data_IF_707340302613
#
_entry.id   IF_707340302613
#
_cell.length_a   1.000
_cell.length_b   1.000
_cell.length_c   1.000
_cell.angle_alpha   90.00
_cell.angle_beta   90.00
_cell.angle_gamma   90.00
#
_symmetry.space_group_name_H-M   'P 1'
#
loop_
_entity.id
_entity.type
_entity.pdbx_description
1 polymer ?
#
# COMPACT_ATOMS: atom_id res chain seq x y z
N UNK A 1 -20.31 26.91 5.35
CA UNK A 1 -19.10 26.84 5.07
C UNK A 1 -19.07 25.94 3.37
N UNK A 2 -17.72 26.05 3.05
CA UNK A 2 -16.83 25.40 2.66
C UNK A 2 -16.64 24.01 3.22
N UNK A 3 -16.74 22.72 2.29
CA UNK A 3 -16.20 21.54 2.90
C UNK A 3 -14.72 22.15 3.26
N UNK A 4 -13.87 21.44 3.87
CA UNK A 4 -12.49 21.16 4.58
C UNK A 4 -11.91 21.19 3.32
N UNK A 5 -10.98 21.34 2.50
CA UNK A 5 -9.94 20.55 2.07
C UNK A 5 -9.87 18.91 2.16
N UNK A 6 -9.30 18.02 1.95
CA UNK A 6 -9.36 16.76 2.10
C UNK A 6 -7.59 16.81 2.90
N UNK A 7 -7.68 16.17 4.00
CA UNK A 7 -6.09 16.51 4.24
C UNK A 7 -5.71 14.88 3.64
N UNK A 8 -4.49 15.69 2.72
CA UNK A 8 -3.39 14.70 2.19
C UNK A 8 -2.10 14.48 2.61
N UNK A 9 -1.50 13.62 2.79
CA UNK A 9 0.20 13.31 3.48
C UNK A 9 1.07 12.50 2.55
N UNK A 10 1.85 13.18 2.47
CA UNK A 10 3.04 12.32 1.05
C UNK A 10 3.98 11.97 1.74
N UNK A 11 4.65 10.19 0.96
CA UNK A 11 5.49 9.51 1.80
C UNK A 11 6.52 9.65 0.98
N UNK A 12 7.67 9.39 1.27
CA UNK A 12 8.75 8.71 -0.46
C UNK A 12 9.10 7.29 0.21
N UNK A 13 8.57 6.15 -0.71
CA UNK A 13 9.42 5.18 -0.60
C UNK A 13 10.85 4.91 -0.96
N UNK A 14 12.10 4.63 -1.15
CA UNK A 14 13.29 4.38 -1.61
C UNK A 14 14.31 3.10 -0.59
N UNK A 15 14.55 2.73 -1.35
CA UNK A 15 15.57 1.39 -1.23
C UNK A 15 16.54 1.78 0.09
N UNK A 16 17.09 2.93 0.37
CA UNK A 16 17.48 3.14 1.58
C UNK A 16 16.84 4.30 2.19
N UNK A 17 15.71 4.71 1.80
CA UNK A 17 15.14 4.90 3.14
C UNK A 17 14.04 4.29 4.44
N UNK A 18 13.71 4.60 4.95
CA UNK A 18 12.52 3.89 5.91
C UNK A 18 11.47 3.18 5.03
N UNK A 19 10.78 2.08 5.26
CA UNK A 19 10.52 1.23 4.61
C UNK A 19 8.98 0.85 4.79
N UNK A 20 8.70 2.10 5.68
CA UNK A 20 7.42 2.08 6.44
C UNK A 20 6.68 3.05 6.28
N UNK A 21 5.57 2.93 5.45
CA UNK A 21 4.20 3.50 5.48
C UNK A 21 3.10 3.92 6.69
N UNK A 22 3.35 4.97 7.52
CA UNK A 22 2.61 4.85 8.71
C UNK A 22 0.93 5.51 8.13
N UNK A 23 0.05 4.46 8.41
CA UNK A 23 -1.79 4.61 8.03
C UNK A 23 -2.59 5.30 8.97
N UNK A 24 -1.71 5.72 10.17
CA UNK A 24 -2.56 5.85 11.47
C UNK A 24 -2.56 7.84 11.33
N UNK A 25 -2.15 8.24 9.98
CA UNK A 25 -2.21 9.18 9.67
C UNK A 25 -3.94 10.02 9.31
N UNK A 26 -4.15 11.41 10.08
CA UNK A 26 -5.16 12.20 9.63
C UNK A 26 -5.74 12.78 8.58
N UNK A 27 -5.31 11.55 7.89
CA UNK A 27 -5.24 12.29 6.10
C UNK A 27 -6.57 10.91 5.33
N UNK A 28 -7.50 11.70 4.60
CA UNK A 28 -8.31 10.71 3.57
C UNK A 28 -7.38 9.86 2.74
N UNK A 29 -6.24 11.08 1.95
CA UNK A 29 -5.87 10.89 0.85
C UNK A 29 -3.76 10.50 1.09
N UNK A 30 -2.91 9.54 0.82
CA UNK A 30 -1.73 9.60 1.32
C UNK A 30 -1.15 9.32 -0.03
N UNK A 31 -0.23 10.13 -0.77
CA UNK A 31 0.67 10.13 -1.89
C UNK A 31 2.02 9.43 -1.63
N UNK A 32 2.60 8.48 -2.05
CA UNK A 32 3.59 7.70 -1.78
C UNK A 32 4.49 7.55 -3.44
N UNK A 33 5.41 8.39 -3.45
CA UNK A 33 6.32 8.17 -4.55
C UNK A 33 7.14 7.15 -4.37
N UNK A 34 7.23 6.44 -4.85
CA UNK A 34 8.24 5.11 -5.25
C UNK A 34 9.43 5.54 -6.05
N UNK A 35 10.43 5.63 -5.42
CA UNK A 35 11.39 6.15 -6.43
C UNK A 35 12.60 5.54 -6.42
N UNK A 36 12.94 4.94 -7.72
CA UNK A 36 14.29 4.94 -7.53
C UNK A 36 14.36 3.78 -9.37
N UNK A 37 15.06 3.75 -9.97
CA UNK A 37 15.71 2.91 -10.95
C UNK A 37 16.06 1.64 -10.19
N UNK A 38 15.60 0.16 -10.73
CA UNK A 38 15.49 -1.42 -10.21
C UNK A 38 15.00 -1.38 -8.82
N UNK A 39 14.05 -0.12 -8.52
CA UNK A 39 13.22 -0.74 -7.13
C UNK A 39 12.47 -1.20 -7.85
N UNK A 40 12.24 -2.86 -7.72
CA UNK A 40 10.98 -4.03 -7.87
C UNK A 40 10.41 -3.75 -6.67
N UNK A 41 9.47 -3.14 -6.23
CA UNK A 41 8.52 -3.27 -5.06
C UNK A 41 6.92 -4.31 -5.84
N UNK A 42 7.26 -5.09 -5.93
CA UNK A 42 5.33 -5.79 -6.21
C UNK A 42 4.28 -5.33 -6.00
N UNK A 43 4.25 -5.05 -4.35
CA UNK A 43 2.92 -4.69 -3.53
C UNK A 43 3.47 -3.92 -2.26
N UNK A 44 2.68 -3.39 -1.98
CA UNK A 44 2.64 -3.11 -0.80
C UNK A 44 2.01 -4.32 0.27
N UNK A 45 2.25 -4.64 1.42
CA UNK A 45 1.49 -5.14 2.49
C UNK A 45 1.27 -4.41 3.85
N UNK A 46 0.12 -4.59 4.12
CA UNK A 46 -0.21 -3.62 5.59
C UNK A 46 -0.08 -4.68 6.84
N UNK A 47 0.62 -4.23 7.71
CA UNK A 47 0.99 -4.31 9.07
C UNK A 47 0.65 -3.78 9.45
N UNK A 48 0.61 -4.67 10.74
CA UNK A 48 -0.36 -4.17 12.42
C UNK A 48 -0.22 -5.49 13.08
N UNK A 49 -0.33 -4.56 14.42
CA UNK A 49 -0.20 -5.26 15.66
C UNK A 49 -1.35 -5.94 16.47
N UNK A 50 -2.38 -5.39 15.99
CA UNK A 50 -3.69 -6.44 15.77
C UNK A 50 -4.08 -7.52 15.34
N UNK A 51 -4.54 -9.03 16.23
CA UNK A 51 -4.54 -10.26 15.49
C UNK A 51 -6.26 -10.30 15.31
N UNK A 52 -6.71 -11.28 14.96
CA UNK A 52 -7.79 -11.71 14.61
C UNK A 52 -8.85 -11.74 16.07
N UNK A 53 -8.12 -12.07 17.08
CA UNK A 53 -8.99 -12.01 18.36
C UNK A 53 -9.29 -10.31 18.87
N UNK A 54 -8.29 -9.72 18.67
CA UNK A 54 -8.23 -8.09 18.78
C UNK A 54 -9.05 -7.22 17.77
N UNK A 55 -10.10 -8.08 16.86
CA UNK A 55 -11.02 -7.68 15.71
C UNK A 55 -10.53 -7.54 14.21
N UNK A 56 -9.28 -7.64 14.05
CA UNK A 56 -8.70 -7.61 12.87
C UNK A 56 -8.51 -9.65 12.32
N UNK A 57 -9.50 -9.50 11.62
CA UNK A 57 -10.27 -10.60 11.06
C UNK A 57 -10.33 -10.43 9.55
N UNK A 58 -10.19 -11.73 8.91
CA UNK A 58 -10.14 -11.28 7.33
C UNK A 58 -11.42 -10.67 6.78
N UNK A 59 -12.33 -10.56 7.91
CA UNK A 59 -13.92 -10.37 7.29
C UNK A 59 -13.55 -8.53 7.18
N UNK A 60 -13.06 -8.32 7.96
CA UNK A 60 -13.19 -6.34 8.28
C UNK A 60 -11.83 -6.06 7.60
N UNK A 61 -11.08 -6.82 7.37
CA UNK A 61 -9.73 -6.68 6.25
C UNK A 61 -10.05 -6.56 4.42
N UNK A 62 -11.50 -7.28 4.60
CA UNK A 62 -12.42 -7.65 3.02
C UNK A 62 -12.73 -5.90 2.92
N UNK A 63 -13.51 -5.74 4.04
CA UNK A 63 -14.53 -4.59 4.50
C UNK A 63 -13.70 -3.38 4.43
N UNK A 64 -12.43 -3.31 4.91
CA UNK A 64 -11.42 -2.58 5.35
C UNK A 64 -10.69 -2.27 3.63
N UNK A 65 -10.60 -3.00 2.74
CA UNK A 65 -10.19 -3.44 1.24
C UNK A 65 -11.09 -2.56 0.43
N UNK A 66 -12.60 -2.95 0.53
CA UNK A 66 -13.59 -2.20 -0.11
C UNK A 66 -13.62 -0.82 0.26
N UNK A 67 -13.26 -0.08 1.42
CA UNK A 67 -13.44 1.19 1.52
C UNK A 67 -12.20 2.16 1.09
N UNK A 68 -11.06 1.11 0.31
CA UNK A 68 -9.64 1.67 0.03
C UNK A 68 -9.58 2.12 -1.63
N UNK A 69 -9.29 2.89 -2.26
CA UNK A 69 -9.00 2.87 -3.64
C UNK A 69 -7.70 3.22 -4.23
N UNK A 70 -7.28 2.66 -4.64
CA UNK A 70 -5.43 3.12 -5.13
C UNK A 70 -5.00 2.94 -6.64
N UNK A 71 -4.60 4.26 -7.12
CA UNK A 71 -4.17 4.58 -8.50
C UNK A 71 -2.79 4.62 -8.43
N UNK A 72 -2.12 4.55 -9.60
CA UNK A 72 -0.62 4.36 -9.86
C UNK A 72 -0.50 5.81 -10.65
N UNK A 73 0.37 6.49 -10.57
CA UNK A 73 0.53 7.64 -12.06
C UNK A 73 2.07 7.30 -12.08
N UNK A 74 2.51 6.91 -13.07
CA UNK A 74 3.63 6.34 -14.07
C UNK A 74 3.42 7.82 -15.00
N UNK A 75 4.61 8.54 -15.59
CA UNK A 75 5.28 9.21 -16.46
C UNK A 75 4.88 8.48 -17.89
N UNK A 76 5.36 7.24 -17.41
CA UNK A 76 5.73 6.17 -18.95
C UNK A 76 4.13 5.22 -19.14
N UNK A 77 3.26 5.35 -17.86
CA UNK A 77 2.22 4.11 -18.42
C UNK A 77 1.17 4.37 -18.45
N UNK A 78 1.06 5.69 -17.99
CA UNK A 78 -0.16 6.70 -17.47
C UNK A 78 -0.90 6.31 -15.85
N UNK A 79 -1.64 6.57 -16.08
CA UNK A 79 -2.80 6.16 -14.44
C UNK A 79 -2.65 5.03 -14.52
N UNK A 80 -3.10 4.23 -13.82
CA UNK A 80 -3.53 2.56 -13.30
C UNK A 80 -4.40 2.65 -12.13
N UNK A 81 -5.01 1.60 -12.07
CA UNK A 81 -5.50 1.11 -10.90
C UNK A 81 -4.70 0.55 -10.14
N UNK A 82 -4.58 0.53 -8.74
CA UNK A 82 -3.86 0.00 -7.85
C UNK A 82 -4.65 -1.37 -7.13
N UNK A 83 -4.75 -2.48 -7.40
CA UNK A 83 -5.62 -3.23 -6.96
C UNK A 83 -5.39 -3.30 -5.28
N UNK A 84 -6.32 -3.21 -4.35
CA UNK A 84 -6.21 -3.24 -2.91
C UNK A 84 -7.25 -5.15 -2.85
N UNK A 85 -6.63 -5.68 -2.29
CA UNK A 85 -6.71 -7.31 -2.00
C UNK A 85 -6.37 -7.84 -1.01
N UNK A 86 -7.06 -8.79 -0.25
CA UNK A 86 -7.08 -9.22 0.72
C UNK A 86 -6.51 -11.31 0.03
N UNK A 87 -5.25 -11.06 0.64
CA UNK A 87 -4.82 -12.77 0.68
C UNK A 87 -5.07 -13.51 2.31
N UNK A 88 -6.11 -14.76 1.63
CA UNK A 88 -6.61 -15.38 3.15
C UNK A 88 -5.33 -16.97 2.84
N UNK A 89 -5.01 -16.94 3.75
CA UNK A 89 -4.35 -18.11 4.31
C UNK A 89 -4.63 -18.78 5.67
N UNK A 90 -3.99 -20.01 6.22
CA UNK A 90 -4.12 -21.03 7.48
C UNK A 90 -3.78 -20.13 8.80
N UNK A 91 -2.92 -19.19 8.48
CA UNK A 91 -2.42 -18.20 9.21
C UNK A 91 -3.46 -16.37 9.68
N UNK A 92 -4.28 -16.28 8.80
CA UNK A 92 -4.37 -15.71 8.88
C UNK A 92 -4.85 -14.54 7.89
N UNK A 93 -5.23 -13.36 7.28
CA UNK A 93 -5.50 -12.57 6.32
C UNK A 93 -4.60 -11.50 5.72
N UNK A 94 -4.09 -10.98 4.50
CA UNK A 94 -3.33 -9.99 4.83
C UNK A 94 -3.80 -8.77 3.60
N UNK A 95 -4.34 -7.75 4.01
CA UNK A 95 -4.57 -6.68 2.94
C UNK A 95 -3.03 -6.54 2.07
N UNK A 96 -3.44 -6.10 0.98
CA UNK A 96 -2.37 -5.98 -0.23
C UNK A 96 -2.86 -4.77 -1.20
N UNK A 97 -1.70 -4.27 -1.72
CA UNK A 97 -1.69 -2.79 -2.38
C UNK A 97 -0.71 -3.25 -3.89
N UNK A 98 -1.73 -3.88 -4.78
CA UNK A 98 -0.74 -4.14 -5.98
C UNK A 98 0.05 -2.73 -6.63
N UNK A 99 1.35 -3.03 -6.70
CA UNK A 99 2.09 -1.90 -7.68
C UNK A 99 2.53 -2.04 -9.29
N UNK A 100 1.84 -3.12 -9.36
CA UNK A 100 1.99 -3.72 -10.68
C UNK A 100 3.19 -3.28 -11.58
N UNK A 101 3.36 -3.50 -13.01
CA UNK A 101 4.47 -2.81 -13.56
C UNK A 101 4.90 -1.55 -13.53
N UNK A 102 4.17 -0.90 -13.16
CA UNK A 102 4.72 0.73 -13.28
C UNK A 102 5.39 1.48 -11.85
N UNK A 103 5.50 0.22 -11.18
CA UNK A 103 6.29 0.23 -10.07
C UNK A 103 7.76 0.25 -10.31
N UNK A 104 8.25 -0.24 -11.50
CA UNK A 104 9.81 -0.81 -12.39
C UNK A 104 10.38 0.78 -12.36
N UNK A 105 9.18 1.96 -12.23
CA UNK A 105 9.67 2.97 -12.55
C UNK A 105 9.14 3.83 -11.52
N UNK A 106 9.90 5.54 -11.40
CA UNK A 106 9.35 6.10 -10.48
C UNK A 106 8.28 6.52 -10.39
N UNK A 107 7.01 6.14 -10.28
CA UNK A 107 6.05 6.08 -9.91
C UNK A 107 5.62 6.73 -8.67
N UNK A 108 3.49 7.32 -8.68
CA UNK A 108 3.03 7.63 -7.65
C UNK A 108 2.34 6.74 -6.71
N UNK A 109 2.07 6.10 -5.88
CA UNK A 109 0.92 5.72 -5.72
C UNK A 109 0.23 6.61 -4.40
N UNK A 110 -1.38 7.17 -4.98
CA UNK A 110 -2.33 7.82 -4.59
C UNK A 110 -3.63 6.24 -4.24
N UNK A 111 -3.07 6.21 -2.39
CA UNK A 111 -4.28 5.79 -1.96
C UNK A 111 -5.47 6.87 -0.93
N UNK A 112 -6.44 6.68 -1.38
CA UNK A 112 -7.73 7.50 -0.52
C UNK A 112 -8.83 6.82 -0.26
N UNK A 113 -9.35 7.01 1.10
CA UNK A 113 -10.61 6.35 1.75
C UNK A 113 -11.85 6.58 0.64
N UNK A 114 -12.72 5.47 0.11
CA UNK A 114 -14.12 6.07 0.01
C UNK A 114 -15.04 6.20 0.40
N UNK A 115 -14.89 6.58 1.94
CA UNK A 115 -15.62 7.59 2.88
C UNK A 115 -14.94 8.28 3.15
N UNK A 116 -15.49 9.39 4.36
CA UNK A 116 -14.96 10.16 3.98
C UNK A 116 -14.05 10.69 5.72
N UNK A 117 -14.06 9.14 6.40
CA UNK A 117 -12.88 9.17 7.23
C UNK A 117 -11.52 9.10 7.26
N UNK A 118 -10.72 9.72 8.01
CA UNK A 118 -9.18 9.52 8.06
C UNK A 118 -8.74 8.08 7.98
N UNK A 119 -7.62 8.01 7.30
CA UNK A 119 -7.09 6.20 7.32
C UNK A 119 -7.60 5.80 9.05
N UNK A 120 -6.30 6.69 9.60
CA UNK A 120 -6.71 6.44 11.53
C UNK A 120 -7.93 6.09 11.83
N UNK A 121 -9.36 7.04 11.41
CA UNK A 121 -10.22 6.89 11.94
C UNK A 121 -10.92 5.25 11.55
N UNK A 122 -11.18 4.89 9.93
CA UNK A 122 -10.97 4.32 9.26
C UNK A 122 -10.91 2.48 9.95
N UNK A 123 -9.04 2.74 9.94
CA UNK A 123 -8.88 1.49 11.19
C UNK A 123 -8.79 1.30 12.07
N UNK A 124 -9.20 2.22 12.89
CA UNK A 124 -9.79 2.31 14.49
C UNK A 124 -11.11 1.19 13.98
N UNK A 125 -11.49 2.20 13.22
CA UNK A 125 -13.23 1.74 13.23
C UNK A 125 -13.17 0.17 12.92
N UNK A 126 -12.94 -0.68 12.06
CA UNK A 126 -12.73 -1.33 11.22
C UNK A 126 -11.91 -2.37 11.59
N UNK A 127 -10.49 -2.32 12.26
CA UNK A 127 -9.51 -3.38 12.62
C UNK A 127 -9.45 -3.57 14.31
N UNK A 128 -10.13 -2.82 15.32
CA UNK A 128 -10.08 -3.11 16.40
C UNK A 128 -11.48 -2.88 17.02
N UNK A 129 -11.38 -3.81 18.12
CA UNK A 129 -12.54 -4.44 19.08
C UNK A 129 -12.31 -3.14 19.45
N UNK A 130 -11.51 -2.39 20.64
CA UNK A 130 -11.51 -1.49 21.16
C UNK A 130 -10.68 -0.15 21.15
N UNK A 131 -11.34 0.70 20.64
CA UNK A 131 -10.99 1.83 19.74
C UNK A 131 -10.07 2.70 20.84
N UNK A 132 -9.92 2.17 22.23
CA UNK A 132 -8.95 3.22 23.12
C UNK A 132 -7.33 2.56 23.09
N UNK A 133 -7.21 1.62 22.29
CA UNK A 133 -6.23 0.55 22.33
C UNK A 133 -5.10 1.18 21.17
N UNK A 134 -4.08 1.75 21.85
CA UNK A 134 -2.86 1.76 21.02
C UNK A 134 -2.55 0.32 19.92
N UNK A 135 -2.52 0.75 18.78
CA UNK A 135 -1.76 -0.28 17.80
C UNK A 135 -1.17 0.31 16.80
N UNK A 136 -0.23 -0.75 16.21
CA UNK A 136 0.39 -0.10 14.99
C UNK A 136 0.03 -0.41 13.47
N UNK A 137 -0.20 0.40 12.51
CA UNK A 137 -0.68 -0.41 11.26
C UNK A 137 -0.02 0.74 10.34
N UNK A 138 0.83 0.04 9.41
CA UNK A 138 1.12 0.31 8.01
C UNK A 138 1.56 -0.55 6.90
N UNK A 139 2.18 0.37 6.14
CA UNK A 139 2.32 -0.51 4.65
C UNK A 139 3.80 -0.73 4.51
N UNK A 140 3.98 -2.06 4.46
CA UNK A 140 5.14 -2.26 4.14
C UNK A 140 5.35 -2.71 2.48
N UNK A 141 6.65 -2.34 1.77
CA UNK A 141 7.01 -2.57 0.88
C UNK A 141 7.83 -4.14 0.57
N UNK A 142 6.89 -4.71 0.06
CA UNK A 142 7.46 -6.41 -0.58
C UNK A 142 8.26 -6.03 -1.57
N UNK A 143 9.52 -6.32 -2.15
CA UNK A 143 10.55 -6.44 -3.05
C UNK A 143 9.73 -7.75 -3.94
N UNK A 144 10.05 -7.20 -5.31
CA UNK A 144 9.52 -8.14 -6.06
C UNK A 144 10.34 -9.40 -6.60
N UNK A 145 10.22 -10.62 -6.53
CA UNK A 145 11.22 -11.77 -6.43
C UNK A 145 11.27 -12.25 -8.06
N UNK A 146 10.95 -11.40 -8.98
CA UNK A 146 11.44 -11.83 -10.72
C UNK A 146 12.37 -10.86 -10.51
N UNK A 147 13.68 -11.95 -11.42
CA UNK A 147 14.78 -11.39 -11.86
C UNK A 147 14.85 -10.72 -13.03
N UNK A 148 15.85 -9.32 -12.57
CA UNK A 148 16.44 -8.83 -14.33
C UNK A 148 17.20 -9.58 -14.46
N UNK A 149 17.47 -11.57 -15.19
CA UNK A 149 18.09 -11.59 -15.58
C UNK A 149 18.35 -11.15 -16.97
N UNK A 150 18.72 -9.97 -17.23
CA UNK A 150 19.77 -9.67 -18.39
C UNK A 150 20.30 -10.81 -18.86
N UNK A 151 20.27 -11.69 -19.41
CA UNK A 151 20.96 -12.83 -20.65
C UNK A 151 21.86 -11.45 -21.16
N UNK A 152 22.33 -10.82 -21.54
CA UNK A 152 23.44 -10.22 -22.63
C UNK A 152 23.71 -11.49 -23.09
N UNK A 153 23.24 -11.82 -23.97
CA UNK A 153 23.21 -13.16 -25.01
C UNK A 153 25.41 -12.39 -25.69
N UNK A 154 26.52 -12.48 -25.22
CA UNK A 154 27.51 -12.05 -25.98
C UNK A 154 27.75 -12.79 -27.00
N UNK A 155 28.49 -12.13 -27.93
CA UNK A 155 28.31 -12.32 -29.62
C UNK A 155 29.11 -13.71 -29.50
N UNK A 156 28.84 -14.34 -30.91
CA UNK A 156 29.69 -16.26 -31.22
C UNK A 156 29.37 -15.80 -32.37
N UNK A 157 30.28 -14.86 -33.17
CA UNK A 157 29.87 -15.54 -34.59
C UNK A 157 30.77 -16.51 -35.01
N UNK A 158 30.54 -17.12 -35.87
CA UNK A 158 31.15 -17.53 -36.80
C UNK A 158 30.60 -17.15 -38.30
#
# INVERSE_FOLDING_TARGET
MPPAPPSTASVVLSKGGPGLVDLLADSTELRITVTGPLMLFERLRLLTTLSPFEGCTAQRLEELAGRLEGTLHCGLTGIQEAPVTVETHRAGAVLEIGLGPASMYQSELVLHTTTAETFRALLTRLLSDDPARPFFAGLYPVPATGHLEHHHGGHGHP
#
